data_IF_823154365608
#
_entry.id   IF_823154365608
#
_cell.length_a   1.000
_cell.length_b   1.000
_cell.length_c   1.000
_cell.angle_alpha   90.00
_cell.angle_beta   90.00
_cell.angle_gamma   90.00
#
_symmetry.space_group_name_H-M   'P 1'
#
loop_
_entity.id
_entity.type
_entity.pdbx_description
1 polymer ?
#
# COMPACT_ATOMS: atom_id res chain seq x y z
N UNK A 1 11.98 32.88 -1.20
CA UNK A 1 10.27 32.31 -0.69
C UNK A 1 9.80 32.75 -1.78
N UNK A 2 9.09 32.29 -2.51
CA UNK A 2 8.20 33.18 -3.75
C UNK A 2 6.60 32.98 -3.24
N UNK A 3 5.79 34.54 -3.17
CA UNK A 3 4.66 33.88 -3.04
C UNK A 3 3.78 33.39 -4.05
N UNK A 4 3.46 31.92 -3.27
CA UNK A 4 2.31 30.80 -4.37
C UNK A 4 1.28 30.88 -4.07
N UNK A 5 0.47 31.05 -5.26
CA UNK A 5 -0.95 29.82 -4.95
C UNK A 5 -1.39 28.45 -5.80
N UNK A 6 -2.02 27.45 -5.43
CA UNK A 6 -1.96 26.38 -6.22
C UNK A 6 -3.19 25.99 -6.61
N UNK A 7 -3.21 25.98 -7.88
CA UNK A 7 -4.52 25.49 -8.37
C UNK A 7 -4.56 24.06 -8.86
N UNK A 8 -5.93 23.37 -8.40
CA UNK A 8 -5.79 22.04 -9.27
C UNK A 8 -6.26 21.86 -10.84
N UNK A 9 -6.01 21.27 -11.40
CA UNK A 9 -6.23 21.16 -13.14
C UNK A 9 -6.71 19.68 -13.52
N UNK A 10 -7.01 19.31 -12.58
CA UNK A 10 -7.52 18.26 -12.81
C UNK A 10 -6.51 16.50 -12.87
N UNK A 11 -5.53 16.73 -12.87
CA UNK A 11 -4.66 15.76 -12.81
C UNK A 11 -2.92 16.03 -12.54
N UNK A 12 -2.96 17.24 -11.86
CA UNK A 12 -1.92 17.98 -11.02
C UNK A 12 -2.56 18.93 -10.50
N UNK A 13 -1.17 19.73 -9.70
CA UNK A 13 -1.56 20.70 -8.95
C UNK A 13 -0.28 21.44 -9.45
N UNK A 14 -0.96 23.12 -9.91
CA UNK A 14 0.10 23.83 -10.34
C UNK A 14 0.40 24.97 -9.42
N UNK A 15 1.74 25.40 -8.99
CA UNK A 15 2.11 26.48 -8.67
C UNK A 15 1.94 27.76 -9.78
N UNK A 16 1.18 29.05 -9.21
CA UNK A 16 1.01 30.00 -9.99
C UNK A 16 1.56 31.01 -9.14
N UNK A 17 1.46 32.78 -9.34
CA UNK A 17 2.06 33.76 -8.53
C UNK A 17 1.21 34.00 -7.75
N UNK A 18 1.37 33.66 -6.78
CA UNK A 18 0.25 33.91 -5.48
C UNK A 18 0.53 35.89 -4.56
N UNK A 19 -0.16 36.11 -4.20
CA UNK A 19 -0.25 37.34 -3.04
C UNK A 19 -0.49 37.23 -2.35
N UNK A 20 -0.42 38.57 -1.07
CA UNK A 20 -1.26 38.12 0.30
C UNK A 20 -2.79 38.36 -0.21
N UNK A 21 -3.35 37.78 -0.12
CA UNK A 21 -5.07 37.56 -0.27
C UNK A 21 -5.84 38.63 1.35
N UNK A 22 -6.34 39.43 0.90
CA UNK A 22 -7.98 39.99 1.85
C UNK A 22 -8.71 39.13 1.97
N UNK A 23 -8.60 38.72 3.38
CA UNK A 23 -10.27 37.46 3.76
C UNK A 23 -10.83 38.53 4.42
N UNK A 24 -10.94 39.76 4.32
CA UNK A 24 -12.15 40.61 4.86
C UNK A 24 -11.52 40.99 6.77
N UNK A 25 -12.00 41.82 7.35
CA UNK A 25 -12.08 42.09 8.61
C UNK A 25 -10.40 42.46 9.41
N UNK A 26 -9.67 43.00 8.08
CA UNK A 26 -8.72 43.21 8.32
C UNK A 26 -7.53 41.88 8.69
N UNK A 27 -8.00 40.77 7.88
CA UNK A 27 -7.30 39.36 8.01
C UNK A 27 -6.91 39.47 6.45
N UNK A 28 -5.05 39.20 6.33
CA UNK A 28 -4.41 38.92 5.46
C UNK A 28 -3.67 37.81 5.36
N UNK A 29 -3.84 36.93 4.24
CA UNK A 29 -3.24 35.64 4.04
C UNK A 29 -2.52 35.60 2.97
N UNK A 30 -1.27 35.02 3.05
CA UNK A 30 0.07 34.67 2.47
C UNK A 30 0.30 33.23 2.07
N UNK A 31 0.12 33.03 1.11
CA UNK A 31 0.59 31.01 0.93
C UNK A 31 1.90 31.46 -0.14
N UNK A 32 2.59 30.50 0.15
CA UNK A 32 3.99 30.44 -0.06
C UNK A 32 3.65 28.48 -0.42
N UNK A 33 4.92 28.00 -1.64
CA UNK A 33 5.14 27.09 -1.83
C UNK A 33 6.71 26.97 -1.73
N UNK A 34 7.16 25.47 -1.43
CA UNK A 34 8.51 25.46 -1.76
C UNK A 34 8.84 23.76 -1.98
N UNK A 35 9.61 23.50 -2.55
CA UNK A 35 10.53 22.59 -2.59
C UNK A 35 10.57 21.83 -1.49
N UNK A 36 10.35 20.56 -1.58
CA UNK A 36 10.90 19.30 -0.16
C UNK A 36 12.07 18.57 -0.81
N UNK A 37 12.70 18.04 -0.09
CA UNK A 37 14.28 17.33 -0.16
C UNK A 37 13.88 15.78 -0.20
N UNK A 38 14.04 14.84 -0.68
CA UNK A 38 13.89 13.62 0.00
C UNK A 38 15.22 12.55 0.00
N UNK A 39 15.38 11.64 0.86
CA UNK A 39 16.75 10.97 1.00
C UNK A 39 16.74 9.59 0.58
N UNK A 40 17.77 8.84 0.38
CA UNK A 40 17.76 7.41 -0.39
C UNK A 40 16.85 6.32 -0.02
N UNK A 41 16.07 6.82 1.25
CA UNK A 41 15.33 5.69 2.34
C UNK A 41 13.81 6.72 1.76
N UNK A 42 13.70 7.71 0.74
CA UNK A 42 12.48 7.69 0.68
C UNK A 42 11.78 8.94 1.50
N UNK A 43 12.95 9.33 2.54
CA UNK A 43 11.89 10.21 3.33
C UNK A 43 11.96 11.70 3.30
N UNK A 44 11.47 11.98 3.71
CA UNK A 44 11.47 13.79 3.14
C UNK A 44 12.52 14.24 4.48
N UNK A 45 13.56 15.12 3.86
CA UNK A 45 14.74 16.06 4.99
C UNK A 45 14.65 16.89 4.89
N UNK A 46 15.33 17.71 5.93
CA UNK A 46 15.67 18.85 5.42
C UNK A 46 16.68 19.40 4.61
N UNK A 47 16.26 20.78 3.85
CA UNK A 47 16.90 21.35 2.51
C UNK A 47 18.51 20.80 2.87
N UNK A 48 19.24 20.63 1.66
CA UNK A 48 20.66 19.90 1.58
C UNK A 48 21.14 19.06 2.20
N UNK A 49 20.51 18.33 2.39
CA UNK A 49 20.30 16.35 2.54
C UNK A 49 19.54 15.55 1.94
N UNK A 50 19.06 15.82 0.89
CA UNK A 50 18.40 14.99 -0.10
C UNK A 50 18.49 15.85 -1.51
N UNK A 51 18.09 15.03 -2.28
CA UNK A 51 17.30 15.29 -3.45
C UNK A 51 16.46 15.60 -3.81
N UNK A 52 15.97 17.00 -4.53
CA UNK A 52 14.59 17.70 -4.79
C UNK A 52 13.60 16.57 -5.36
N UNK A 53 13.02 16.92 -4.38
CA UNK A 53 11.17 16.00 -4.53
C UNK A 53 10.53 16.16 -5.55
N UNK A 54 10.25 15.56 -6.72
CA UNK A 54 9.49 16.05 -7.86
C UNK A 54 7.91 16.18 -7.43
N UNK A 55 7.69 15.15 -6.73
CA UNK A 55 6.10 15.17 -6.66
C UNK A 55 5.86 15.99 -5.47
N UNK A 56 6.68 15.86 -4.36
CA UNK A 56 5.99 16.64 -3.35
C UNK A 56 6.10 18.14 -3.08
N UNK A 57 5.66 19.20 -3.01
CA UNK A 57 6.10 20.44 -2.23
C UNK A 57 4.77 20.88 -0.69
N UNK A 58 5.68 21.57 0.29
CA UNK A 58 5.36 22.01 1.13
C UNK A 58 5.04 23.11 0.91
N UNK A 59 3.87 23.45 1.93
CA UNK A 59 2.78 24.66 1.56
C UNK A 59 2.69 25.34 2.72
N UNK A 60 2.94 26.36 2.67
CA UNK A 60 2.93 27.18 4.28
C UNK A 60 2.15 28.52 3.67
N UNK A 61 0.97 28.78 4.95
CA UNK A 61 -0.27 29.70 5.31
C UNK A 61 0.00 30.47 5.72
N UNK A 62 0.74 31.57 5.91
CA UNK A 62 0.78 32.50 6.82
C UNK A 62 -0.78 33.40 6.98
N UNK A 63 -1.37 33.44 8.27
CA UNK A 63 -2.18 34.48 8.25
C UNK A 63 -1.97 35.28 9.40
N UNK A 64 -2.31 36.94 9.04
CA UNK A 64 -1.74 37.83 9.97
C UNK A 64 -3.09 38.77 9.39
N UNK A 65 -3.38 39.05 10.80
CA UNK A 65 -4.19 40.15 11.43
C UNK A 65 -4.09 41.03 12.87
N UNK A 66 -5.27 41.78 12.78
CA UNK A 66 -5.47 42.86 14.12
C UNK A 66 -6.27 42.09 15.21
N UNK A 67 -6.17 42.08 16.56
CA UNK A 67 -7.12 41.51 17.33
C UNK A 67 -8.03 42.93 18.29
N UNK A 68 -9.09 42.08 18.78
CA UNK A 68 -10.10 43.57 19.16
C UNK A 68 -9.30 44.78 20.10
N UNK A 69 -8.12 44.53 20.55
CA UNK A 69 -7.14 45.44 20.78
C UNK A 69 -6.25 46.71 20.21
N UNK A 70 -6.67 45.89 19.18
CA UNK A 70 -5.88 46.59 18.05
C UNK A 70 -3.76 46.36 17.65
N UNK A 71 -3.67 44.81 18.23
CA UNK A 71 -2.31 44.60 18.05
C UNK A 71 -2.23 43.69 16.70
N UNK A 72 -1.12 42.92 16.26
CA UNK A 72 -0.96 42.64 15.26
C UNK A 72 -0.82 40.95 15.67
N UNK A 73 -1.43 40.31 15.47
CA UNK A 73 -1.27 38.85 15.72
C UNK A 73 -0.90 38.34 14.05
N UNK A 74 -0.03 36.65 14.52
CA UNK A 74 0.26 36.07 13.02
C UNK A 74 -0.22 34.68 13.52
N UNK A 75 -0.67 33.74 12.31
CA UNK A 75 -0.46 32.25 12.30
C UNK A 75 -0.01 31.73 11.05
N UNK A 76 0.87 30.42 11.66
CA UNK A 76 1.67 29.90 10.25
C UNK A 76 1.14 28.08 10.18
N UNK A 77 0.75 27.81 9.20
CA UNK A 77 0.57 26.41 8.98
C UNK A 77 1.03 26.40 7.81
N UNK A 78 1.80 25.00 7.93
CA UNK A 78 2.78 24.12 6.92
C UNK A 78 1.75 22.72 6.61
N UNK A 79 1.75 22.42 5.44
CA UNK A 79 1.65 21.35 4.69
C UNK A 79 2.00 20.76 3.46
N UNK A 80 2.15 19.03 3.54
CA UNK A 80 2.48 18.91 2.60
C UNK A 80 1.41 18.53 1.38
N UNK A 81 1.94 18.19 0.33
CA UNK A 81 1.04 18.31 -1.04
C UNK A 81 1.80 17.40 -2.10
N UNK A 82 1.45 16.35 -2.64
CA UNK A 82 1.83 15.64 -3.80
C UNK A 82 1.23 15.44 -5.06
N UNK A 83 1.30 14.91 -5.62
CA UNK A 83 0.99 14.82 -6.90
C UNK A 83 1.03 16.06 -8.12
N UNK A 84 2.43 16.47 -8.29
CA UNK A 84 2.62 17.73 -9.02
C UNK A 84 2.86 16.99 -10.17
N UNK A 85 4.02 16.66 -10.44
CA UNK A 85 4.90 15.94 -11.54
C UNK A 85 4.64 14.51 -12.21
N UNK A 86 3.66 13.24 -11.27
CA UNK A 86 4.02 12.21 -10.88
C UNK A 86 4.85 11.52 -11.28
N UNK A 87 5.88 11.95 -10.82
CA UNK A 87 7.13 11.28 -11.50
C UNK A 87 7.65 9.80 -11.21
N UNK A 88 8.18 9.36 -12.01
CA UNK A 88 8.74 7.78 -11.58
C UNK A 88 10.12 7.84 -11.31
N UNK A 89 10.11 7.08 -9.73
CA UNK A 89 11.39 6.37 -9.44
C UNK A 89 10.64 5.68 -7.99
N UNK A 90 11.64 4.58 -7.49
CA UNK A 90 11.66 3.82 -6.63
C UNK A 90 10.98 4.61 -5.48
N UNK A 91 10.77 6.07 -5.26
CA UNK A 91 10.27 6.49 -3.72
C UNK A 91 8.53 6.85 -4.39
N UNK A 92 8.10 6.47 -5.35
CA UNK A 92 7.07 7.02 -6.26
C UNK A 92 6.46 5.39 -7.21
N UNK A 93 7.01 4.16 -6.83
CA UNK A 93 6.08 3.23 -6.96
C UNK A 93 4.90 2.81 -5.92
N UNK A 94 3.94 2.68 -6.87
CA UNK A 94 2.71 2.35 -6.15
C UNK A 94 2.68 1.09 -4.87
N UNK A 95 2.41 1.36 -3.92
CA UNK A 95 1.77 0.26 -2.74
C UNK A 95 1.83 -1.39 -3.82
N UNK A 96 2.56 -2.25 -3.68
CA UNK A 96 2.45 -3.55 -4.42
C UNK A 96 1.10 -4.17 -4.48
N UNK A 97 0.32 -4.04 -2.92
CA UNK A 97 -0.88 -4.11 -2.03
C UNK A 97 -1.62 -3.60 -3.35
N UNK A 98 -1.82 -1.93 -4.15
CA UNK A 98 -2.12 -1.90 -4.96
C UNK A 98 -2.47 -2.49 -6.42
N UNK A 99 -1.59 -3.00 -6.90
CA UNK A 99 -1.01 -3.61 -8.17
C UNK A 99 -1.44 -5.14 -8.20
N UNK A 100 -1.99 -5.63 -7.37
CA UNK A 100 -2.59 -7.49 -6.86
C UNK A 100 -3.86 -7.43 -7.32
N UNK A 101 -4.25 -8.50 -8.13
CA UNK A 101 -5.27 -8.73 -8.31
C UNK A 101 -5.78 -10.31 -7.89
N UNK A 102 -6.58 -9.76 -6.29
CA UNK A 102 -6.87 -11.95 -5.93
C UNK A 102 -8.21 -12.24 -6.80
N UNK A 103 -7.95 -12.54 -7.70
CA UNK A 103 -9.42 -13.70 -9.03
C UNK A 103 -9.24 -14.64 -8.31
N UNK A 104 -10.96 -14.56 -7.50
CA UNK A 104 -12.08 -15.11 -7.13
C UNK A 104 -12.95 -15.19 -7.98
N UNK A 105 -13.48 -14.65 -9.15
CA UNK A 105 -14.18 -15.44 -9.89
C UNK A 105 -13.85 -16.47 -11.18
N UNK A 106 -12.22 -16.98 -10.78
CA UNK A 106 -12.37 -18.18 -11.32
C UNK A 106 -12.56 -18.56 -10.03
N UNK A 107 -13.13 -20.11 -9.33
CA UNK A 107 -13.47 -20.68 -8.38
C UNK A 107 -12.16 -21.85 -8.14
N UNK A 108 -11.66 -20.76 -7.02
CA UNK A 108 -11.08 -22.08 -5.98
C UNK A 108 -11.75 -23.58 -5.70
N UNK A 109 -10.56 -24.49 -5.82
CA UNK A 109 -11.03 -25.98 -5.38
C UNK A 109 -10.54 -26.13 -4.48
N UNK A 110 -11.38 -27.71 -3.95
CA UNK A 110 -10.82 -28.51 -3.05
C UNK A 110 -10.44 -30.04 -3.74
N UNK A 111 -9.03 -30.15 -4.13
CA UNK A 111 -8.53 -31.29 -4.34
C UNK A 111 -8.40 -31.92 -3.50
N UNK A 112 -8.98 -33.59 -3.63
CA UNK A 112 -9.38 -34.58 -2.38
C UNK A 112 -9.62 -33.97 -1.10
N UNK A 113 -10.59 -32.78 -1.50
CA UNK A 113 -11.36 -31.67 -0.31
C UNK A 113 -10.58 -31.11 0.44
N UNK A 114 -8.90 -31.45 0.89
CA UNK A 114 -8.70 -30.81 1.57
C UNK A 114 -7.22 -30.38 1.11
N UNK A 115 -7.40 -29.68 -0.04
CA UNK A 115 -6.19 -29.21 -0.78
C UNK A 115 -7.23 -27.95 -1.38
N UNK A 116 -6.38 -26.93 -1.54
CA UNK A 116 -7.10 -25.72 -2.13
C UNK A 116 -6.13 -25.53 -3.03
N UNK A 117 -6.21 -25.25 -4.34
CA UNK A 117 -5.85 -24.65 -5.75
C UNK A 117 -6.46 -24.07 -6.35
N UNK A 118 -6.17 -23.77 -7.67
CA UNK A 118 -6.97 -22.71 -8.59
C UNK A 118 -7.40 -21.17 -8.02
N UNK A 119 -6.72 -20.81 -6.75
CA UNK A 119 -7.36 -19.67 -6.30
C UNK A 119 -6.00 -18.73 -7.04
N UNK A 120 -6.03 -17.57 -8.13
CA UNK A 120 -5.14 -17.08 -8.65
C UNK A 120 -4.53 -15.41 -8.30
N UNK A 121 -3.59 -15.18 -8.37
CA UNK A 121 -3.30 -13.95 -7.80
C UNK A 121 -2.68 -13.50 -9.09
N UNK A 122 -2.81 -11.86 -9.82
CA UNK A 122 -2.42 -11.68 -10.71
C UNK A 122 -2.02 -10.11 -10.65
N UNK A 123 -0.58 -9.92 -10.91
CA UNK A 123 0.12 -8.60 -10.93
C UNK A 123 -0.21 -7.61 -12.22
N UNK A 124 -0.80 -6.93 -11.72
CA UNK A 124 -1.74 -6.02 -12.57
C UNK A 124 -0.57 -4.89 -12.87
N UNK A 125 0.24 -4.39 -12.32
CA UNK A 125 1.35 -3.80 -12.23
C UNK A 125 2.20 -4.20 -13.40
N UNK A 126 3.45 -2.97 -13.82
CA UNK A 126 4.37 -3.22 -14.78
C UNK A 126 5.45 -3.97 -13.93
N UNK A 127 5.94 -3.60 -12.73
CA UNK A 127 6.64 -4.19 -11.64
C UNK A 127 6.33 -5.22 -11.06
N UNK A 128 7.85 -5.93 -10.69
CA UNK A 128 7.08 -7.20 -9.91
C UNK A 128 6.86 -6.42 -8.90
N UNK A 129 6.03 -7.54 -7.88
CA UNK A 129 5.69 -7.67 -6.46
C UNK A 129 6.17 -8.79 -5.91
N UNK A 130 6.36 -8.83 -4.37
CA UNK A 130 6.90 -9.75 -3.51
C UNK A 130 6.15 -10.03 -2.44
N UNK A 131 5.85 -11.01 -2.25
CA UNK A 131 4.74 -11.48 -0.91
C UNK A 131 6.44 -11.89 -0.19
N UNK A 132 5.91 -11.81 1.12
CA UNK A 132 6.79 -12.18 2.21
C UNK A 132 5.96 -12.89 3.23
N UNK A 133 4.34 -12.52 3.46
CA UNK A 133 3.60 -13.03 4.65
C UNK A 133 2.29 -13.19 3.87
N UNK A 134 1.89 -14.70 4.23
CA UNK A 134 0.19 -14.83 4.46
C UNK A 134 -0.61 -15.38 5.52
N UNK A 135 -2.00 -14.33 5.33
CA UNK A 135 -2.87 -15.29 6.86
C UNK A 135 -3.69 -16.04 5.78
N UNK A 136 -4.13 -17.03 6.21
CA UNK A 136 -5.46 -17.54 5.65
C UNK A 136 -6.48 -17.99 6.93
N UNK A 137 -7.32 -17.31 6.96
CA UNK A 137 -8.79 -17.66 7.97
C UNK A 137 -9.56 -18.65 7.65
N UNK A 138 -10.04 -19.41 8.66
CA UNK A 138 -10.83 -19.99 7.98
C UNK A 138 -12.00 -20.70 9.03
N UNK A 139 -13.13 -21.17 8.82
CA UNK A 139 -14.30 -21.13 10.08
C UNK A 139 -14.91 -22.72 10.80
N UNK A 140 -13.68 -23.33 10.65
CA UNK A 140 -13.41 -24.74 11.01
C UNK A 140 -12.57 -24.74 12.09
N UNK A 141 -11.79 -25.98 12.59
CA UNK A 141 -10.96 -26.89 13.03
C UNK A 141 -9.80 -27.24 12.82
N UNK A 142 -9.98 -27.49 11.25
CA UNK A 142 -8.60 -27.72 11.15
C UNK A 142 -7.54 -27.13 10.65
N UNK A 143 -6.53 -27.50 10.44
CA UNK A 143 -5.04 -27.11 10.63
C UNK A 143 -4.45 -27.00 8.93
N UNK A 144 -3.63 -25.64 8.77
CA UNK A 144 -2.78 -25.71 7.56
C UNK A 144 -1.14 -26.57 7.71
N UNK A 145 -0.97 -27.12 6.62
CA UNK A 145 0.41 -27.79 6.88
C UNK A 145 1.68 -27.56 5.74
N UNK A 146 1.14 -26.56 4.53
CA UNK A 146 1.93 -26.42 3.72
C UNK A 146 1.23 -25.71 2.57
N UNK A 147 1.83 -24.83 1.95
CA UNK A 147 1.18 -23.66 1.02
C UNK A 147 2.63 -23.67 -0.38
N UNK A 148 1.59 -24.04 -1.30
CA UNK A 148 2.09 -23.66 -2.28
C UNK A 148 2.20 -22.61 -3.48
N UNK A 149 2.60 -21.70 -3.80
CA UNK A 149 2.66 -20.46 -4.46
C UNK A 149 3.32 -21.17 -6.22
N UNK A 150 2.63 -21.69 -7.67
CA UNK A 150 3.16 -21.81 -8.31
C UNK A 150 3.74 -23.39 -8.10
N UNK A 151 4.91 -23.62 -8.62
CA UNK A 151 5.51 -25.00 -8.36
C UNK A 151 6.23 -24.83 -6.80
N UNK A 152 6.89 -23.88 -5.77
CA UNK A 152 7.32 -23.30 -5.21
C UNK A 152 6.76 -23.24 -3.75
N UNK A 153 7.15 -24.65 -3.04
CA UNK A 153 6.70 -24.68 -1.68
C UNK A 153 7.15 -23.12 -0.66
N UNK A 154 6.44 -22.49 -0.49
CA UNK A 154 6.63 -21.21 0.23
C UNK A 154 6.58 -21.53 1.83
N UNK A 155 5.83 -22.24 2.57
CA UNK A 155 5.57 -22.53 3.53
C UNK A 155 5.63 -23.65 3.89
N UNK A 156 5.69 -24.88 4.83
CA UNK A 156 5.21 -25.87 5.58
C UNK A 156 5.48 -26.16 7.08
N UNK A 157 5.14 -26.65 7.62
CA UNK A 157 5.01 -27.06 9.19
C UNK A 157 6.81 -27.94 9.66
N UNK A 158 7.86 -28.02 8.01
CA UNK A 158 9.36 -28.18 8.55
C UNK A 158 9.61 -27.27 7.94
N UNK A 159 9.18 -25.80 7.30
CA UNK A 159 10.00 -24.85 6.61
C UNK A 159 9.53 -25.05 5.06
N UNK A 160 9.98 -24.05 3.86
CA UNK A 160 11.61 -23.36 4.35
C UNK A 160 10.76 -22.02 5.26
N UNK A 161 9.12 -21.47 5.55
CA UNK A 161 8.94 -20.21 6.35
C UNK A 161 8.47 -21.05 7.63
N UNK A 162 8.07 -19.85 8.48
CA UNK A 162 8.31 -19.72 9.83
C UNK A 162 6.56 -19.76 9.96
N UNK A 163 5.72 -19.84 11.18
CA UNK A 163 6.24 -20.80 12.27
C UNK A 163 6.41 -22.04 11.70
N UNK A 164 6.92 -22.73 12.61
CA UNK A 164 7.13 -24.81 12.61
C UNK A 164 5.56 -25.19 13.04
N UNK A 165 5.35 -26.44 12.65
CA UNK A 165 4.21 -27.48 13.05
C UNK A 165 3.15 -27.00 12.16
N UNK A 166 2.49 -27.47 11.90
CA UNK A 166 0.57 -27.16 11.18
C UNK A 166 0.17 -25.97 12.47
N UNK A 167 -0.51 -24.94 11.55
CA UNK A 167 -0.93 -23.91 12.05
C UNK A 167 -2.30 -23.70 11.48
N UNK A 168 -3.16 -23.39 12.88
CA UNK A 168 -4.62 -23.21 13.16
C UNK A 168 -4.84 -21.73 12.14
N UNK A 169 -6.57 -21.43 11.69
CA UNK A 169 -6.83 -20.42 11.03
C UNK A 169 -6.36 -19.18 11.69
N UNK A 170 -6.28 -18.33 10.67
CA UNK A 170 -5.49 -17.19 11.32
C UNK A 170 -3.80 -16.57 11.67
N UNK A 171 -3.71 -17.49 11.26
CA UNK A 171 -1.69 -17.50 11.56
C UNK A 171 -1.43 -16.89 10.50
N UNK A 172 -0.43 -15.84 10.36
CA UNK A 172 0.48 -15.18 10.06
C UNK A 172 1.62 -16.25 9.26
N UNK A 173 1.62 -16.54 8.26
CA UNK A 173 2.47 -16.87 8.00
C UNK A 173 4.07 -16.42 6.97
N UNK A 174 4.79 -16.29 7.58
CA UNK A 174 6.61 -15.77 7.46
C UNK A 174 6.69 -16.67 5.99
N UNK A 175 6.58 -16.53 5.04
CA UNK A 175 6.71 -17.79 3.95
C UNK A 175 8.16 -17.48 3.23
N UNK A 176 9.09 -18.30 2.33
CA UNK A 176 9.81 -17.77 1.45
C UNK A 176 9.46 -17.35 0.86
N UNK A 177 9.85 -15.69 0.65
CA UNK A 177 9.80 -14.46 -0.54
C UNK A 177 9.70 -15.17 -1.75
N UNK A 178 8.27 -14.61 -2.01
CA UNK A 178 7.57 -15.34 -3.36
C UNK A 178 7.20 -14.40 -4.57
N UNK A 179 8.24 -13.99 -5.53
CA UNK A 179 8.07 -12.37 -6.24
C UNK A 179 7.17 -13.03 -7.59
N UNK A 180 5.96 -12.26 -8.01
CA UNK A 180 5.59 -12.27 -8.71
C UNK A 180 5.91 -11.27 -9.73
N UNK A 181 6.39 -11.91 -11.13
CA UNK A 181 6.91 -10.47 -12.38
C UNK A 181 5.94 -9.57 -12.75
N UNK A 182 5.86 -8.73 -13.01
CA UNK A 182 4.51 -7.72 -13.98
C UNK A 182 3.95 -8.06 -14.93
N UNK A 183 2.44 -7.97 -14.83
CA UNK A 183 1.56 -7.99 -15.74
C UNK A 183 1.88 -9.82 -15.89
N UNK A 184 1.70 -10.61 -15.07
CA UNK A 184 1.72 -11.75 -15.10
C UNK A 184 1.10 -12.91 -13.70
N UNK A 185 0.40 -13.48 -13.73
CA UNK A 185 -0.65 -14.70 -12.84
C UNK A 185 0.25 -16.07 -12.79
N UNK A 186 0.01 -16.24 -11.12
CA UNK A 186 0.44 -17.42 -10.32
C UNK A 186 -0.70 -17.59 -9.71
N UNK A 187 -0.39 -18.89 -9.45
CA UNK A 187 -1.66 -19.84 -8.99
C UNK A 187 -1.62 -20.39 -7.44
N UNK A 188 -2.24 -20.22 -6.42
CA UNK A 188 -2.16 -20.80 -5.13
C UNK A 188 -2.28 -22.25 -5.25
N UNK A 189 -1.37 -23.24 -5.75
CA UNK A 189 -2.13 -24.71 -6.36
C UNK A 189 -2.09 -25.73 -5.49
N UNK A 190 -1.34 -25.69 -4.14
CA UNK A 190 -1.63 -27.02 -3.44
C UNK A 190 -1.00 -26.67 -2.05
N UNK A 191 -2.12 -25.75 -1.72
CA UNK A 191 -2.25 -25.59 0.22
C UNK A 191 -3.28 -26.67 0.42
N UNK A 192 -2.49 -27.25 1.55
CA UNK A 192 -2.77 -28.65 2.49
C UNK A 192 -3.16 -28.14 3.68
N UNK A 193 -4.42 -28.67 4.02
CA UNK A 193 -5.55 -29.01 5.13
C UNK A 193 -5.46 -30.17 5.96
N UNK A 194 -5.20 -30.26 7.54
CA UNK A 194 -5.37 -31.60 8.13
C UNK A 194 -6.48 -32.64 7.91
N UNK A 195 -7.69 -32.10 7.71
CA UNK A 195 -8.59 -32.71 6.85
C UNK A 195 -9.74 -32.19 5.81
N UNK A 196 -10.82 -32.78 5.65
CA UNK A 196 -11.80 -32.59 4.48
C UNK A 196 -12.26 -30.86 4.94
N UNK A 197 -12.60 -29.91 4.04
CA UNK A 197 -12.67 -28.41 4.25
C UNK A 197 -14.26 -28.15 3.51
N UNK A 198 -14.81 -29.23 2.76
CA UNK A 198 -16.05 -28.77 2.09
C UNK A 198 -17.01 -27.82 2.77
N UNK A 199 -17.43 -26.95 2.23
CA UNK A 199 -18.13 -25.71 2.52
C UNK A 199 -17.66 -24.57 3.77
N UNK A 200 -16.43 -24.94 3.59
CA UNK A 200 -15.51 -23.69 4.39
C UNK A 200 -15.21 -22.77 3.51
N UNK A 201 -15.62 -21.55 4.18
CA UNK A 201 -15.33 -20.03 3.77
C UNK A 201 -13.96 -19.78 4.34
N UNK A 202 -13.19 -19.10 3.42
CA UNK A 202 -11.75 -18.93 3.51
C UNK A 202 -11.67 -17.12 2.79
N UNK A 203 -10.78 -16.66 4.04
CA UNK A 203 -9.82 -15.09 3.70
C UNK A 203 -8.54 -15.28 2.91
N UNK A 204 -8.04 -14.36 2.52
CA UNK A 204 -6.33 -14.71 2.17
C UNK A 204 -6.25 -13.15 2.57
N UNK A 205 -5.09 -13.26 3.42
CA UNK A 205 -4.55 -11.62 3.46
C UNK A 205 -2.92 -11.89 2.90
N UNK A 206 -2.83 -11.36 2.14
CA UNK A 206 -1.51 -10.97 1.79
C UNK A 206 -0.48 -9.77 2.55
N UNK A 207 0.88 -9.98 2.49
CA UNK A 207 1.75 -8.61 2.97
C UNK A 207 2.92 -8.61 1.96
N UNK A 208 3.30 -7.42 1.38
CA UNK A 208 4.43 -7.37 0.27
C UNK A 208 5.62 -6.81 1.08
N UNK A 209 6.65 -6.88 0.46
CA UNK A 209 8.12 -6.55 0.68
C UNK A 209 8.30 -4.68 1.21
N UNK A 210 7.36 -4.37 0.72
CA UNK A 210 6.90 -2.63 1.03
C UNK A 210 5.92 -2.40 1.85
N UNK A 211 5.62 -3.59 2.62
CA UNK A 211 4.62 -3.38 4.27
C UNK A 211 3.41 -3.28 3.76
N UNK A 212 2.91 -3.31 2.79
CA UNK A 212 1.82 -2.60 2.04
C UNK A 212 1.01 -4.48 2.11
N UNK A 213 -0.31 -3.69 2.45
CA UNK A 213 -1.39 -5.32 2.76
C UNK A 213 -2.44 -5.16 1.72
N UNK A 214 -2.91 -6.65 1.54
CA UNK A 214 -4.05 -6.49 0.95
C UNK A 214 -5.09 -7.97 1.60
N UNK A 215 -6.65 -7.98 1.55
CA UNK A 215 -7.38 -8.90 1.92
C UNK A 215 -8.02 -9.19 0.78
N UNK A 216 -8.52 -10.43 0.58
CA UNK A 216 -9.52 -10.92 -0.53
C UNK A 216 -11.33 -10.67 0.40
N UNK A 217 -12.18 -10.60 -0.21
CA UNK A 217 -13.54 -11.12 0.00
C UNK A 217 -13.17 -12.31 0.49
N UNK A 218 -14.51 -12.72 1.33
CA UNK A 218 -14.39 -14.36 1.97
C UNK A 218 -14.84 -15.25 0.35
N UNK A 219 -14.66 -16.12 0.26
CA UNK A 219 -14.73 -17.17 -0.74
C UNK A 219 -14.68 -18.50 -0.18
N UNK A 220 -15.61 -19.36 -0.93
CA UNK A 220 -16.00 -20.57 -0.34
C UNK A 220 -15.58 -21.32 -1.85
N UNK A 221 -14.38 -22.27 -1.76
CA UNK A 221 -14.35 -23.07 -2.43
C UNK A 221 -15.04 -24.28 -2.95
N UNK A 222 -15.13 -24.68 -4.39
CA UNK A 222 -15.75 -25.78 -5.03
C UNK A 222 -15.05 -26.84 -4.84
N UNK A 223 -15.93 -28.43 -4.81
CA UNK A 223 -15.20 -29.52 -4.98
C UNK A 223 -15.65 -30.57 -5.99
#
# INVERSE_FOLDING_TARGET
>A
MDPGAISWNGTSWSVGAGGPTNLGGGIIRTVRVKEVERDGDCVIVPAGLGDVDPDTLETESEVNWTDALGRPESAIVSDLRTHYDDPQGSCFLAEQASQIGINLSLQAEWFGLKQLRTLYLENLGTEPITIEEVELTWNNAETVNQMFINTTKVWSAIGPGSPAGNQPSGTELDILDFTIPGETTVEINKTQFSDDMRGTTLTLKLEFSDDSEITSDPFTPTW
#
